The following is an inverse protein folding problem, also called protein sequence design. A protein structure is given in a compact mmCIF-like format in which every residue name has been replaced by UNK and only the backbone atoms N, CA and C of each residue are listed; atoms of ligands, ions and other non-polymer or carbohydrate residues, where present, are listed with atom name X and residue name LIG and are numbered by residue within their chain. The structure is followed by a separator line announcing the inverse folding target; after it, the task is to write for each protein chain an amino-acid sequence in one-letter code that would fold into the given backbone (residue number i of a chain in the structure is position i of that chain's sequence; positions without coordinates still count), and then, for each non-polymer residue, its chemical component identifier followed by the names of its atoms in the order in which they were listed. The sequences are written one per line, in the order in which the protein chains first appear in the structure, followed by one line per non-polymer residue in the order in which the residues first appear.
data_IF_280825747378
#
_entry.id   IF_280825747378
#
_cell.length_a   1.000
_cell.length_b   1.000
_cell.length_c   1.000
_cell.angle_alpha   90.00
_cell.angle_beta   90.00
_cell.angle_gamma   90.00
#
_symmetry.space_group_name_H-M   'P 1'
#
loop_
_entity.id
_entity.type
_entity.pdbx_description
1 polymer ?
#
# COMPACT_ATOMS: atom_id res chain seq x y z
N UNK A 1 -20.63 -24.68 -33.92
CA UNK A 1 -20.59 -23.45 -33.08
C UNK A 1 -19.54 -23.13 -31.89
N UNK A 2 -19.03 -24.72 -31.67
CA UNK A 2 -18.71 -25.07 -30.25
C UNK A 2 -17.63 -25.01 -29.61
N UNK A 3 -16.33 -24.50 -30.46
CA UNK A 3 -14.77 -25.03 -29.92
C UNK A 3 -13.96 -23.77 -29.89
N UNK A 4 -14.39 -22.60 -31.16
CA UNK A 4 -13.25 -21.56 -31.20
C UNK A 4 -13.92 -20.93 -30.42
N UNK A 5 -15.22 -21.01 -30.08
CA UNK A 5 -16.03 -19.86 -28.83
C UNK A 5 -15.64 -20.14 -28.19
N UNK A 6 -15.29 -21.24 -27.18
CA UNK A 6 -14.78 -21.89 -26.07
C UNK A 6 -13.15 -21.13 -25.93
N UNK A 7 -12.54 -21.42 -26.99
CA UNK A 7 -11.09 -20.78 -26.81
C UNK A 7 -11.15 -19.28 -26.83
N UNK A 8 -11.99 -18.95 -27.69
CA UNK A 8 -12.09 -17.38 -27.50
C UNK A 8 -12.68 -16.78 -26.37
N UNK A 9 -13.39 -17.52 -25.06
CA UNK A 9 -13.98 -17.03 -24.19
C UNK A 9 -12.67 -17.13 -23.72
N UNK A 10 -12.15 -18.28 -22.99
CA UNK A 10 -11.10 -18.69 -22.23
C UNK A 10 -10.08 -17.19 -22.44
N UNK A 11 -9.75 -17.46 -23.66
CA UNK A 11 -8.54 -15.80 -24.20
C UNK A 11 -9.11 -14.96 -23.17
N UNK A 12 -10.11 -14.51 -23.56
CA UNK A 12 -10.87 -12.70 -23.09
C UNK A 12 -10.89 -13.21 -21.31
N UNK A 13 -11.47 -14.40 -21.12
CA UNK A 13 -11.30 -14.01 -19.58
C UNK A 13 -9.98 -14.39 -18.96
N UNK A 14 -9.34 -14.58 -19.14
CA UNK A 14 -7.52 -14.46 -19.41
C UNK A 14 -7.24 -13.20 -19.39
N UNK A 15 -7.17 -12.60 -20.29
CA UNK A 15 -7.34 -11.04 -20.66
C UNK A 15 -7.76 -10.24 -19.55
N UNK A 16 -9.67 -10.68 -18.89
CA UNK A 16 -9.95 -9.64 -18.07
C UNK A 16 -9.05 -9.78 -16.60
N UNK A 17 -8.53 -11.02 -16.40
CA UNK A 17 -7.40 -11.35 -15.28
C UNK A 17 -6.54 -10.86 -14.99
N UNK A 18 -6.02 -10.17 -16.21
CA UNK A 18 -4.18 -10.00 -16.69
C UNK A 18 -4.78 -8.33 -16.05
N UNK A 19 -5.83 -7.86 -17.07
CA UNK A 19 -6.34 -6.63 -16.44
C UNK A 19 -6.37 -5.92 -15.08
N UNK A 20 -7.30 -6.88 -14.57
CA UNK A 20 -7.59 -6.97 -12.94
C UNK A 20 -6.64 -6.98 -12.26
N UNK A 21 -5.39 -7.45 -12.43
CA UNK A 21 -4.10 -7.64 -11.89
C UNK A 21 -3.57 -6.31 -12.20
N UNK A 22 -3.51 -5.59 -13.49
CA UNK A 22 -2.92 -4.42 -13.80
C UNK A 22 -3.56 -3.17 -13.16
N UNK A 23 -4.42 -3.20 -12.76
CA UNK A 23 -5.71 -2.74 -11.95
C UNK A 23 -5.22 -2.48 -10.47
N UNK A 24 -5.37 -3.39 -10.51
CA UNK A 24 -4.92 -3.69 -8.79
C UNK A 24 -3.84 -3.18 -8.35
N UNK A 25 -2.82 -3.50 -8.96
CA UNK A 25 -1.66 -3.12 -8.88
C UNK A 25 -1.50 -1.41 -8.58
N UNK A 26 -2.03 -0.48 -10.03
CA UNK A 26 -2.22 0.90 -10.53
C UNK A 26 -3.10 1.35 -8.61
N UNK A 27 -4.48 0.80 -8.77
CA UNK A 27 -5.19 1.34 -7.87
C UNK A 27 -4.61 1.03 -6.58
N UNK A 28 -3.84 -0.43 -5.93
CA UNK A 28 -3.14 -0.11 -4.60
C UNK A 28 -2.12 0.56 -4.27
N UNK A 29 -1.63 1.31 -5.58
CA UNK A 29 -0.30 1.87 -5.03
C UNK A 29 -0.65 3.23 -5.66
N UNK A 30 -1.70 4.20 -5.32
CA UNK A 30 -2.15 5.04 -5.94
C UNK A 30 -2.04 6.04 -4.49
N UNK A 31 -1.46 7.25 -4.00
CA UNK A 31 -1.12 7.89 -2.65
C UNK A 31 -2.70 8.80 -2.94
N UNK A 32 -3.24 7.92 -1.76
CA UNK A 32 -4.51 8.88 -1.58
C UNK A 32 -4.13 10.21 -0.58
N UNK A 33 -2.81 10.19 0.11
CA UNK A 33 -2.91 11.44 0.94
C UNK A 33 -1.58 11.64 1.03
N UNK A 34 -1.17 13.00 0.62
CA UNK A 34 0.12 13.37 1.35
C UNK A 34 0.32 14.56 1.31
N UNK A 35 1.44 14.70 2.84
CA UNK A 35 1.55 16.02 3.44
C UNK A 35 3.03 16.52 3.18
N UNK A 36 3.59 17.33 2.82
CA UNK A 36 4.64 17.93 2.92
C UNK A 36 5.23 18.83 3.38
N UNK A 37 5.95 18.73 5.03
CA UNK A 37 6.19 19.93 5.31
C UNK A 37 7.16 20.56 6.13
N UNK A 38 7.71 21.31 7.12
CA UNK A 38 8.80 21.67 7.63
C UNK A 38 8.60 22.16 9.00
N UNK A 39 8.89 21.60 10.02
CA UNK A 39 8.37 22.07 11.58
C UNK A 39 9.68 22.54 12.05
N UNK A 40 9.42 23.01 13.59
CA UNK A 40 10.13 23.63 14.59
C UNK A 40 10.04 22.79 15.81
N UNK A 41 10.97 22.21 16.48
CA UNK A 41 10.51 21.34 17.62
C UNK A 41 11.58 22.58 18.77
N UNK A 42 10.82 22.78 19.97
CA UNK A 42 11.29 22.99 21.15
C UNK A 42 12.40 21.81 21.85
N UNK A 43 13.03 22.04 22.79
CA UNK A 43 13.53 20.80 23.58
C UNK A 43 12.42 20.37 24.25
N UNK A 44 12.37 18.60 24.31
CA UNK A 44 11.23 17.59 24.44
C UNK A 44 10.01 17.97 23.96
N UNK A 45 10.04 18.67 22.68
CA UNK A 45 8.72 19.30 22.19
C UNK A 45 8.30 17.69 21.53
N UNK A 46 6.69 18.15 21.12
CA UNK A 46 6.04 16.89 20.38
C UNK A 46 4.97 17.55 19.68
N UNK A 47 5.42 17.00 18.05
CA UNK A 47 4.28 17.85 17.37
C UNK A 47 3.21 16.59 16.32
N UNK A 48 2.10 16.51 16.57
CA UNK A 48 1.18 15.37 15.97
C UNK A 48 0.87 15.80 14.70
N UNK A 49 0.61 14.98 13.40
CA UNK A 49 0.00 15.02 12.46
C UNK A 49 -1.25 14.09 11.94
N UNK A 50 -2.69 14.58 11.77
CA UNK A 50 -3.55 13.99 11.95
C UNK A 50 -3.79 13.26 10.96
N UNK A 51 -3.94 11.86 10.39
CA UNK A 51 -4.03 11.33 8.56
C UNK A 51 -4.96 10.27 8.69
N UNK A 52 -6.07 10.39 8.12
CA UNK A 52 -6.67 9.56 7.59
C UNK A 52 -6.18 8.43 6.87
N UNK A 53 -6.72 7.20 7.54
CA UNK A 53 -6.43 5.90 7.22
C UNK A 53 -7.48 4.78 6.32
N UNK A 54 -7.43 3.60 5.84
CA UNK A 54 -8.19 2.61 6.29
C UNK A 54 -7.49 1.52 6.83
N UNK A 55 -7.91 0.10 6.76
CA UNK A 55 -7.01 -0.81 7.31
C UNK A 55 -6.16 -1.50 6.09
N UNK A 56 -4.76 -1.56 6.37
CA UNK A 56 -4.08 -2.25 5.28
C UNK A 56 -3.70 -1.09 3.98
N UNK A 57 -4.05 0.19 4.33
CA UNK A 57 -3.06 1.11 3.99
C UNK A 57 -1.92 1.22 4.54
N UNK A 58 -0.26 1.47 3.51
CA UNK A 58 0.75 1.72 3.71
C UNK A 58 1.01 3.33 3.63
N UNK A 59 1.56 3.55 5.41
CA UNK A 59 1.92 4.64 5.65
C UNK A 59 3.50 4.78 5.04
N UNK A 60 3.72 6.06 4.53
CA UNK A 60 5.02 6.05 4.27
C UNK A 60 5.87 7.56 4.73
N UNK A 61 6.60 7.50 5.67
CA UNK A 61 6.96 8.97 6.49
C UNK A 61 8.15 8.68 6.22
N UNK A 62 9.21 10.16 5.25
CA UNK A 62 10.54 9.84 4.64
C UNK A 62 10.71 11.40 4.95
N UNK A 63 11.91 11.87 5.22
CA UNK A 63 12.49 12.85 5.67
C UNK A 63 14.08 13.07 6.89
N UNK A 64 14.12 14.07 6.92
CA UNK A 64 15.69 14.68 7.52
C UNK A 64 15.26 15.36 9.05
N UNK A 65 15.88 15.41 9.86
CA UNK A 65 15.67 16.08 10.91
C UNK A 65 17.34 17.22 10.79
N UNK A 66 17.51 17.84 11.74
CA UNK A 66 18.88 18.56 12.21
C UNK A 66 19.41 18.11 13.28
N UNK A 67 18.70 17.41 14.30
CA UNK A 67 18.95 16.76 15.00
C UNK A 67 18.03 15.03 15.52
N UNK A 68 18.67 14.53 15.75
CA UNK A 68 17.77 12.67 16.08
C UNK A 68 16.21 12.88 16.55
N UNK A 69 15.32 12.39 16.20
CA UNK A 69 14.06 12.59 16.45
C UNK A 69 13.58 10.97 17.02
N UNK A 70 12.68 11.26 17.72
CA UNK A 70 12.00 9.90 17.93
C UNK A 70 10.36 10.28 17.12
N UNK A 71 9.75 9.09 16.25
CA UNK A 71 8.95 8.98 15.56
C UNK A 71 7.83 8.18 15.82
N UNK A 72 6.60 8.44 16.45
CA UNK A 72 5.38 7.93 16.68
C UNK A 72 4.51 7.61 15.93
N UNK A 73 3.69 6.58 15.66
CA UNK A 73 2.74 6.71 15.34
C UNK A 73 1.56 5.93 16.41
N UNK A 74 0.33 7.51 16.65
CA UNK A 74 -0.13 6.94 17.79
C UNK A 74 -1.91 6.98 16.88
N UNK A 75 -2.25 5.62 16.86
CA UNK A 75 -3.47 4.99 16.68
C UNK A 75 -4.23 4.12 18.18
N UNK A 76 -5.01 3.16 18.30
CA UNK A 76 -5.38 2.34 19.45
C UNK A 76 -4.27 2.16 20.64
N UNK A 77 -3.40 1.59 19.68
CA UNK A 77 -1.95 1.70 20.75
C UNK A 77 -0.84 2.89 19.97
N UNK A 78 -0.18 3.07 21.12
CA UNK A 78 0.98 4.06 20.68
C UNK A 78 2.51 3.32 19.91
N UNK A 79 2.90 3.61 18.54
CA UNK A 79 3.78 2.70 18.08
C UNK A 79 5.15 3.41 18.02
N UNK A 80 6.00 3.50 18.32
CA UNK A 80 7.83 3.94 17.75
C UNK A 80 7.57 3.40 16.78
N UNK A 81 8.06 4.24 15.60
CA UNK A 81 8.17 3.59 14.34
C UNK A 81 9.61 4.11 13.91
N UNK A 82 10.59 5.00 14.83
CA UNK A 82 11.63 5.29 14.79
C UNK A 82 12.37 5.73 15.89
N UNK A 83 13.73 5.77 16.30
CA UNK A 83 14.07 5.93 17.18
C UNK A 83 15.27 6.82 17.00
N UNK A 84 15.44 8.25 17.54
CA UNK A 84 17.01 8.68 17.31
C UNK A 84 17.47 8.72 16.23
N UNK A 85 16.90 8.83 14.84
CA UNK A 85 16.70 9.36 13.63
C UNK A 85 16.88 10.78 13.39
N UNK A 86 18.04 10.93 12.35
CA UNK A 86 18.41 12.39 11.21
C UNK A 86 17.77 12.18 10.10
N UNK A 87 17.54 10.49 9.24
CA UNK A 87 17.33 10.99 8.00
C UNK A 87 16.59 9.16 8.34
N UNK A 88 14.93 9.68 7.68
CA UNK A 88 14.20 8.76 8.13
C UNK A 88 13.35 8.57 6.64
N UNK A 89 13.25 7.28 6.87
CA UNK A 89 12.34 6.50 5.72
C UNK A 89 12.04 5.50 6.30
N UNK A 90 10.41 5.77 6.44
CA UNK A 90 9.42 3.96 7.33
C UNK A 90 8.54 3.79 6.69
N UNK A 91 7.95 3.20 6.54
CA UNK A 91 6.84 2.08 5.90
C UNK A 91 5.78 1.54 7.41
N UNK A 92 4.41 1.40 7.31
CA UNK A 92 3.73 1.36 8.70
C UNK A 92 2.62 0.85 7.24
N UNK A 93 2.45 -0.17 8.06
CA UNK A 93 1.04 -1.24 7.53
C UNK A 93 0.06 -0.36 8.29
N UNK A 94 -1.21 0.02 8.28
CA UNK A 94 -2.19 0.62 9.74
C UNK A 94 -3.01 -0.80 9.48
N UNK A 95 -2.73 -1.27 11.01
CA UNK A 95 -3.51 -2.51 10.97
C UNK A 95 -5.35 -2.06 11.56
N UNK A 96 -6.13 -0.72 11.59
CA UNK A 96 -7.19 -0.66 11.79
C UNK A 96 -7.69 0.79 10.31
N UNK A 97 -9.00 1.35 10.53
CA UNK A 97 -9.24 1.96 9.76
C UNK A 97 -9.35 3.27 11.02
N UNK A 98 -9.07 4.53 10.14
CA UNK A 98 -9.74 5.30 11.09
C UNK A 98 -8.46 6.80 11.71
N UNK A 99 -8.53 7.69 12.29
CA UNK A 99 -7.50 8.40 12.59
C UNK A 99 -6.41 8.33 12.96
N UNK A 100 -4.87 8.12 12.49
CA UNK A 100 -3.90 8.38 13.37
C UNK A 100 -3.05 9.45 13.34
N UNK A 101 -1.91 9.60 14.54
CA UNK A 101 -1.62 10.47 14.75
C UNK A 101 -0.04 10.40 14.60
N UNK A 102 0.71 10.33 13.49
CA UNK A 102 2.12 10.76 13.64
C UNK A 102 2.69 11.84 13.95
N UNK A 103 3.17 11.66 14.88
CA UNK A 103 3.99 12.18 15.91
C UNK A 103 5.54 12.29 15.69
N UNK A 104 6.11 13.30 15.54
CA UNK A 104 7.47 13.61 15.48
C UNK A 104 8.15 14.21 17.42
N UNK A 105 9.27 13.62 17.71
CA UNK A 105 9.40 14.10 19.17
C UNK A 105 10.62 14.19 19.18
N UNK A 106 11.00 15.83 19.52
CA UNK A 106 12.81 15.95 20.15
C UNK A 106 13.03 15.58 21.66
N UNK A 107 14.30 14.82 21.54
CA UNK A 107 14.83 14.21 22.73
C UNK A 107 15.34 15.98 23.34
N UNK A 108 15.99 15.80 24.67
CA UNK A 108 16.38 17.34 25.43
C UNK A 108 17.68 17.69 24.82
N UNK A 109 17.27 18.10 23.84
CA UNK A 109 18.64 19.36 23.01
C UNK A 109 18.63 20.79 23.35
N UNK A 110 19.41 21.50 23.47
CA UNK A 110 19.59 23.01 24.26
C UNK A 110 19.10 24.01 22.98
N UNK A 111 18.87 23.04 21.62
CA UNK A 111 18.77 24.47 20.58
C UNK A 111 17.40 23.61 19.97
N UNK A 112 16.49 24.41 19.06
CA UNK A 112 15.45 24.07 18.14
C UNK A 112 15.88 22.84 17.16
N UNK A 113 14.96 21.79 17.39
CA UNK A 113 15.13 21.42 16.05
C UNK A 113 13.81 20.36 14.82
N UNK A 114 14.89 21.47 13.86
CA UNK A 114 13.84 21.33 12.64
C UNK A 114 13.96 20.43 11.72
N UNK A 115 12.79 19.67 11.26
CA UNK A 115 12.60 18.46 10.96
C UNK A 115 11.63 18.91 9.23
N UNK A 116 12.41 18.00 8.15
CA UNK A 116 11.58 18.04 7.27
C UNK A 116 11.06 16.87 6.41
N UNK A 117 9.91 16.77 6.56
CA UNK A 117 9.02 15.12 6.00
C UNK A 117 7.99 15.70 5.23
N UNK A 118 7.88 14.46 4.90
CA UNK A 118 7.17 14.02 3.76
C UNK A 118 6.35 12.90 4.40
N UNK A 119 4.93 12.48 4.54
CA UNK A 119 3.86 11.58 4.80
C UNK A 119 3.34 11.24 3.31
N UNK A 120 3.33 10.23 2.93
CA UNK A 120 2.22 9.48 1.70
C UNK A 120 1.28 8.67 2.52
N UNK A 121 0.18 8.30 2.48
CA UNK A 121 -0.58 7.13 1.94
C UNK A 121 -1.07 6.57 0.99
N UNK A 122 -0.49 5.46 0.69
CA UNK A 122 -0.99 4.44 -0.36
C UNK A 122 -2.39 3.71 -0.22
N UNK A 123 -3.10 3.42 -1.32
CA UNK A 123 -4.44 2.53 -1.16
C UNK A 123 -3.92 1.39 -0.65
N UNK A 124 -2.98 0.81 -0.33
CA UNK A 124 -3.01 -0.65 -0.08
C UNK A 124 -3.74 -1.57 0.34
N UNK A 125 -5.11 -1.48 1.14
CA UNK A 125 -5.82 -2.23 1.27
C UNK A 125 -6.86 -2.79 -0.08
N UNK A 126 -6.69 -2.54 -0.93
CA UNK A 126 -7.38 -3.03 -1.90
C UNK A 126 -6.77 -4.16 -2.39
N UNK A 127 -5.19 -4.13 -2.63
CA UNK A 127 -4.46 -5.58 -2.92
C UNK A 127 -4.82 -6.67 -2.47
N UNK A 128 -5.00 -6.94 -1.28
CA UNK A 128 -5.73 -8.36 -1.12
C UNK A 128 -6.54 -8.94 -1.55
N UNK A 129 -8.16 -7.86 -1.47
CA UNK A 129 -8.68 -8.13 -2.31
C UNK A 129 -8.90 -8.58 -4.28
N UNK A 130 -8.41 -7.35 -4.68
CA UNK A 130 -8.46 -7.33 -6.44
C UNK A 130 -7.15 -8.27 -6.32
N UNK A 131 -5.91 -8.77 -5.83
CA UNK A 131 -5.58 -9.82 -6.39
C UNK A 131 -5.89 -11.53 -6.21
N UNK A 132 -6.82 -11.62 -5.05
CA UNK A 132 -7.75 -12.56 -4.92
C UNK A 132 -8.88 -12.77 -5.78
N UNK A 133 -9.64 -11.55 -6.92
CA UNK A 133 -10.52 -11.43 -7.94
C UNK A 133 -9.36 -12.17 -8.67
N UNK A 134 -8.54 -11.30 -9.31
CA UNK A 134 -7.59 -11.46 -10.05
C UNK A 134 -7.42 -13.16 -10.06
N UNK A 135 -6.88 -13.88 -9.21
CA UNK A 135 -6.62 -15.31 -9.43
C UNK A 135 -7.34 -16.01 -9.45
N UNK A 136 -8.89 -15.58 -8.86
CA UNK A 136 -10.20 -16.42 -9.65
C UNK A 136 -10.70 -16.55 -10.90
N UNK A 137 -10.38 -15.52 -11.69
CA UNK A 137 -10.62 -15.03 -13.05
C UNK A 137 -9.50 -15.85 -14.17
N UNK A 138 -8.33 -15.37 -13.20
CA UNK A 138 -7.67 -16.43 -14.43
C UNK A 138 -7.30 -18.38 -14.36
N UNK A 139 -7.55 -18.75 -12.85
CA UNK A 139 -8.15 -19.67 -12.69
C UNK A 139 -9.17 -20.10 -13.24
N UNK A 140 -9.78 -19.91 -13.49
CA UNK A 140 -11.06 -19.90 -14.75
C UNK A 140 -10.64 -20.27 -16.10
N UNK A 141 -9.81 -19.03 -16.04
CA UNK A 141 -9.62 -18.98 -17.25
C UNK A 141 -8.78 -20.13 -18.03
N UNK A 142 -7.54 -20.10 -17.40
CA UNK A 142 -6.62 -21.52 -17.80
C UNK A 142 -7.71 -22.91 -17.33
N UNK A 143 -8.59 -23.06 -16.66
CA UNK A 143 -9.47 -24.15 -16.94
C UNK A 143 -9.97 -24.69 -18.48
N UNK A 144 -10.90 -23.56 -18.53
CA UNK A 144 -11.30 -23.47 -19.96
C UNK A 144 -10.59 -23.12 -20.68
N UNK A 145 -9.00 -22.73 -20.99
CA UNK A 145 -8.14 -23.00 -21.90
C UNK A 145 -7.62 -24.61 -21.81
N UNK A 146 -7.35 -24.88 -20.99
CA UNK A 146 -7.50 -26.32 -21.01
C UNK A 146 -8.14 -27.55 -21.56
N UNK A 147 -9.05 -27.42 -21.26
CA UNK A 147 -10.25 -27.87 -22.25
C UNK A 147 -10.50 -27.46 -23.10
N UNK A 148 -10.37 -26.56 -23.49
CA UNK A 148 -10.58 -25.98 -25.04
C UNK A 148 -9.32 -26.59 -25.88
N UNK A 149 -7.97 -26.63 -25.56
CA UNK A 149 -7.41 -27.35 -25.99
C UNK A 149 -7.76 -29.01 -26.26
N UNK A 150 -7.64 -29.68 -25.10
CA UNK A 150 -8.04 -31.08 -24.62
C UNK A 150 -9.53 -31.52 -26.43
N UNK A 151 -10.22 -30.77 -26.34
CA UNK A 151 -11.25 -31.15 -26.99
C UNK A 151 -10.56 -30.42 -28.29
N UNK A 152 -9.61 -30.10 -28.92
CA UNK A 152 -8.98 -29.94 -30.19
C UNK A 152 -8.07 -31.04 -30.83
N UNK A 153 -7.41 -31.58 -29.56
CA UNK A 153 -6.65 -32.82 -29.65
C UNK A 153 -7.45 -34.34 -29.84
N UNK A 154 -8.43 -34.24 -28.97
CA UNK A 154 -9.29 -35.52 -29.20
C UNK A 154 -9.58 -35.72 -30.91
N UNK A 155 -9.71 -34.81 -31.50
CA UNK A 155 -10.24 -35.09 -33.01
C UNK A 155 -9.12 -35.20 -33.87
N UNK A 156 -7.70 -34.76 -33.47
CA UNK A 156 -6.82 -34.82 -34.48
C UNK A 156 -6.10 -36.65 -34.38
N UNK A 157 -6.86 -37.34 -33.50
CA UNK A 157 -6.82 -38.65 -33.21
C UNK A 157 -8.28 -39.24 -33.46
#
# INVERSE_FOLDING_TARGET
MRKRTILAVSIVILAIGLIDVIFTYLYSSLVVYALKDTISLAEEGAQGFPVVVKENDRIVIEGNSTKPINIYIIGIVPQQVASNANRFSISYISPNSGTVYIQFRSPPYSNLTTISFTIKVFNSWFSGIGYLSSGVILFIGLILLGYAVQLKERRRR
#
